data_IF_715387040412
#
_entry.id   IF_715387040412
#
_cell.length_a   1.000
_cell.length_b   1.000
_cell.length_c   1.000
_cell.angle_alpha   90.00
_cell.angle_beta   90.00
_cell.angle_gamma   90.00
#
_symmetry.space_group_name_H-M   'P 1'
#
loop_
_entity.id
_entity.type
_entity.pdbx_description
1 polymer ?
#
# COMPACT_ATOMS: atom_id res chain seq x y z
N UNK A 1 -23.41 -25.35 0.36
CA UNK A 1 -23.61 -23.93 -0.21
C UNK A 1 -22.81 -22.35 -0.42
N UNK A 2 -22.05 -21.76 -1.03
CA UNK A 2 -21.44 -20.55 -0.66
C UNK A 2 -22.59 -19.23 -0.80
N UNK A 3 -22.33 -18.69 0.79
CA UNK A 3 -22.95 -17.55 0.67
C UNK A 3 -22.68 -16.30 -0.09
N UNK A 4 -22.23 -16.20 -1.20
CA UNK A 4 -22.10 -15.45 -2.50
C UNK A 4 -22.91 -14.84 -3.04
N UNK A 5 -23.93 -13.76 -3.00
CA UNK A 5 -24.86 -13.78 -3.95
C UNK A 5 -24.42 -13.71 -5.75
N UNK A 6 -24.33 -14.20 -6.29
CA UNK A 6 -23.45 -14.35 -7.85
C UNK A 6 -24.52 -12.65 -8.35
N UNK A 7 -25.40 -12.72 -8.16
CA UNK A 7 -26.26 -11.93 -8.99
C UNK A 7 -25.99 -10.40 -8.77
N UNK A 8 -24.90 -10.34 -7.33
CA UNK A 8 -24.80 -8.68 -7.91
C UNK A 8 -23.30 -8.77 -7.92
N UNK A 9 -22.95 -9.76 -8.37
CA UNK A 9 -21.50 -9.66 -8.74
C UNK A 9 -20.78 -8.76 -10.45
N UNK A 10 -20.58 -7.48 -10.16
CA UNK A 10 -20.16 -6.83 -11.45
C UNK A 10 -18.73 -7.87 -12.00
N UNK A 11 -18.81 -9.46 -12.21
CA UNK A 11 -17.83 -9.61 -12.95
C UNK A 11 -17.16 -10.00 -14.20
N UNK A 12 -16.08 -9.03 -14.45
CA UNK A 12 -15.62 -8.53 -15.73
C UNK A 12 -15.83 -9.80 -16.94
N UNK A 13 -16.63 -9.74 -17.90
CA UNK A 13 -16.60 -10.84 -18.57
C UNK A 13 -15.43 -10.99 -19.76
N UNK A 14 -14.23 -10.46 -19.48
CA UNK A 14 -13.09 -10.81 -20.31
C UNK A 14 -11.95 -10.70 -19.22
N UNK A 15 -11.06 -11.55 -18.51
CA UNK A 15 -9.67 -10.86 -18.26
C UNK A 15 -8.82 -9.35 -18.83
N UNK A 16 -8.92 -8.80 -17.82
CA UNK A 16 -7.94 -7.25 -17.79
C UNK A 16 -6.59 -7.57 -17.96
N UNK A 17 -6.04 -9.09 -17.77
CA UNK A 17 -4.79 -9.01 -18.19
C UNK A 17 -4.58 -10.40 -19.26
N UNK A 18 -3.13 -10.29 -19.32
CA UNK A 18 -3.01 -11.35 -20.60
C UNK A 18 -2.63 -12.77 -19.63
N UNK A 19 -2.60 -14.10 -20.38
CA UNK A 19 -2.24 -15.23 -19.58
C UNK A 19 -0.89 -15.32 -18.53
N UNK A 20 0.14 -14.49 -19.56
CA UNK A 20 1.24 -14.73 -19.21
C UNK A 20 1.24 -14.01 -17.55
N UNK A 21 1.04 -12.51 -17.45
CA UNK A 21 0.53 -11.95 -16.12
C UNK A 21 0.14 -12.99 -15.11
N UNK A 22 -1.13 -13.06 -15.21
CA UNK A 22 -2.13 -14.61 -15.18
C UNK A 22 -1.24 -15.21 -13.73
N UNK A 23 -0.46 -16.06 -14.95
CA UNK A 23 0.49 -17.24 -14.06
C UNK A 23 1.43 -16.78 -13.64
N UNK A 24 2.04 -15.49 -13.92
CA UNK A 24 2.97 -14.96 -13.10
C UNK A 24 2.35 -14.85 -11.47
N UNK A 25 0.91 -14.04 -11.65
CA UNK A 25 0.48 -13.57 -10.43
C UNK A 25 0.22 -14.83 -9.38
N UNK A 26 -0.07 -15.92 -9.83
CA UNK A 26 -0.43 -17.54 -9.52
C UNK A 26 1.06 -17.65 -8.80
N UNK A 27 2.04 -17.63 -9.20
CA UNK A 27 2.93 -18.49 -9.20
C UNK A 27 3.62 -17.35 -7.97
N UNK A 28 3.75 -16.04 -7.58
CA UNK A 28 3.99 -15.18 -6.52
C UNK A 28 2.83 -15.64 -5.43
N UNK A 29 2.02 -15.66 -5.92
CA UNK A 29 0.30 -15.91 -4.35
C UNK A 29 1.21 -17.22 -3.92
N UNK A 30 1.24 -18.10 -4.95
CA UNK A 30 1.76 -19.30 -4.49
C UNK A 30 3.17 -19.39 -3.29
N UNK A 31 3.84 -18.81 -4.03
CA UNK A 31 5.04 -18.81 -3.17
C UNK A 31 5.41 -18.05 -1.65
N UNK A 32 4.70 -17.13 -2.11
CA UNK A 32 3.81 -16.45 -0.81
C UNK A 32 3.21 -16.85 0.26
N UNK A 33 2.14 -17.70 0.18
CA UNK A 33 1.35 -18.77 0.46
C UNK A 33 2.24 -19.61 1.47
N UNK A 34 3.63 -20.28 0.82
CA UNK A 34 4.23 -21.29 1.38
C UNK A 34 5.40 -20.93 2.21
N UNK A 35 5.50 -19.60 2.29
CA UNK A 35 6.15 -19.22 2.84
C UNK A 35 5.64 -18.07 4.31
N UNK A 36 5.82 -19.73 5.54
CA UNK A 36 5.26 -19.17 6.88
C UNK A 36 6.26 -18.21 7.68
N UNK A 37 6.83 -17.60 6.99
CA UNK A 37 7.91 -16.44 7.85
C UNK A 37 7.42 -15.37 7.74
N UNK A 38 5.86 -14.90 6.81
CA UNK A 38 5.11 -13.27 6.96
C UNK A 38 4.66 -13.24 8.02
N UNK A 39 5.20 -12.61 8.95
CA UNK A 39 4.00 -12.15 9.74
C UNK A 39 3.61 -10.80 9.52
N UNK A 40 2.22 -10.94 8.89
CA UNK A 40 1.55 -9.55 8.44
C UNK A 40 1.25 -8.59 9.44
N UNK A 41 1.76 -8.68 10.52
CA UNK A 41 1.15 -7.82 11.72
C UNK A 41 2.35 -6.91 11.82
N UNK A 42 1.87 -5.54 12.29
CA UNK A 42 2.30 -4.39 12.67
C UNK A 42 2.42 -4.19 13.85
N UNK A 43 3.31 -3.33 15.05
CA UNK A 43 3.04 -3.15 16.54
C UNK A 43 2.27 -2.90 17.36
N UNK A 44 1.11 -2.99 16.20
CA UNK A 44 -0.73 -2.76 17.42
C UNK A 44 -0.84 -4.24 16.98
N UNK A 45 -0.25 -5.50 16.46
CA UNK A 45 -0.54 -6.86 16.14
C UNK A 45 -1.84 -7.08 15.52
N UNK A 46 -2.11 -6.11 14.80
CA UNK A 46 -3.39 -6.02 13.10
C UNK A 46 -2.57 -6.32 12.07
N UNK A 47 -2.85 -6.46 10.82
CA UNK A 47 -2.55 -6.58 10.10
C UNK A 47 -2.19 -5.35 9.42
N UNK A 48 -1.10 -5.30 8.75
CA UNK A 48 -0.03 -4.67 8.77
C UNK A 48 -0.57 -3.14 7.71
N UNK A 49 -1.24 -3.60 6.68
CA UNK A 49 -2.16 -2.40 6.03
C UNK A 49 -3.30 -1.77 6.78
N UNK A 50 -3.79 -2.27 7.95
CA UNK A 50 -5.01 -1.73 7.97
C UNK A 50 -4.46 -0.48 9.70
N UNK A 51 -5.56 0.59 8.56
CA UNK A 51 -5.52 2.09 9.27
C UNK A 51 -6.39 1.69 10.74
N UNK A 52 -7.42 1.16 11.24
CA UNK A 52 -8.07 0.69 12.01
C UNK A 52 -7.64 -0.27 13.13
N UNK A 53 -7.48 0.37 14.62
CA UNK A 53 -6.86 -0.67 15.34
C UNK A 53 -8.71 -1.12 15.69
N UNK A 54 -8.71 -2.18 15.58
CA UNK A 54 -9.99 -2.74 16.24
C UNK A 54 -9.92 -2.99 17.34
N UNK A 55 -8.51 -3.57 17.71
CA UNK A 55 -8.62 -3.93 18.96
C UNK A 55 -8.71 -2.64 20.42
N UNK A 56 -8.91 -1.75 19.62
CA UNK A 56 -8.79 -0.31 20.52
C UNK A 56 -9.99 0.57 19.55
N UNK A 57 -11.49 0.43 19.94
CA UNK A 57 -12.14 0.61 18.53
C UNK A 57 -12.63 2.32 19.15
N UNK A 58 -12.28 3.01 20.13
CA UNK A 58 -11.77 4.20 20.57
C UNK A 58 -11.07 5.43 19.61
N UNK A 59 -9.76 4.67 19.53
CA UNK A 59 -8.55 4.99 18.76
C UNK A 59 -9.08 5.87 17.23
N UNK A 60 -8.69 7.21 16.60
CA UNK A 60 -8.88 7.46 15.47
C UNK A 60 -8.24 6.32 14.81
N UNK A 61 -8.74 6.59 13.27
CA UNK A 61 -7.65 5.56 12.06
C UNK A 61 -6.50 6.60 12.06
N UNK A 62 -5.82 5.87 12.02
CA UNK A 62 -4.37 6.23 11.64
C UNK A 62 -4.43 6.82 10.41
N UNK A 63 -3.60 7.58 9.79
CA UNK A 63 -3.36 8.52 8.61
C UNK A 63 -2.58 7.79 7.37
N UNK A 64 -3.03 7.16 6.37
CA UNK A 64 -2.60 6.73 5.32
C UNK A 64 -1.27 7.32 4.79
N UNK A 65 -0.20 6.47 4.66
CA UNK A 65 1.60 7.02 4.05
C UNK A 65 0.72 7.81 2.49
N UNK A 66 0.99 8.86 2.39
CA UNK A 66 1.00 9.09 0.86
C UNK A 66 1.71 8.25 -0.08
N UNK A 67 2.69 7.53 0.40
CA UNK A 67 3.85 7.29 -0.78
C UNK A 67 2.93 5.53 -0.98
N UNK A 68 2.83 5.14 0.47
CA UNK A 68 2.75 3.46 0.09
C UNK A 68 1.14 3.13 0.72
N UNK A 69 0.62 4.16 1.27
CA UNK A 69 -1.02 3.68 1.39
C UNK A 69 -1.35 2.98 3.12
N UNK A 70 0.14 2.87 3.35
CA UNK A 70 0.16 2.11 4.57
C UNK A 70 -0.16 2.87 6.20
N UNK A 71 -0.40 2.98 7.06
CA UNK A 71 -0.55 3.50 8.34
C UNK A 71 0.50 3.95 8.67
N UNK A 72 0.36 5.18 9.13
CA UNK A 72 1.61 6.25 9.66
C UNK A 72 1.51 6.12 10.72
N UNK A 73 2.60 5.04 11.30
CA UNK A 73 2.51 5.05 12.75
C UNK A 73 3.35 5.35 13.34
N UNK A 74 4.35 5.57 13.02
CA UNK A 74 5.71 6.15 13.74
C UNK A 74 6.17 7.23 12.88
N UNK A 75 7.21 8.34 13.53
CA UNK A 75 7.77 9.43 12.85
C UNK A 75 7.36 10.52 11.38
N UNK A 76 5.71 10.78 11.40
CA UNK A 76 5.30 11.17 10.23
C UNK A 76 6.60 12.76 9.72
N UNK A 77 6.15 12.43 8.91
CA UNK A 77 6.65 13.63 7.63
C UNK A 77 5.32 13.82 7.38
N UNK A 78 5.19 15.49 8.16
CA UNK A 78 3.78 15.97 8.22
C UNK A 78 4.10 17.16 6.83
N UNK A 79 3.30 17.33 5.52
CA UNK A 79 2.78 18.04 4.63
C UNK A 79 2.03 19.04 5.29
N UNK A 80 2.12 20.20 4.36
CA UNK A 80 1.17 20.72 4.66
C UNK A 80 -0.01 21.01 4.32
N UNK A 81 -0.71 20.02 3.30
CA UNK A 81 -2.06 19.83 3.26
C UNK A 81 -2.37 18.78 4.65
N UNK A 82 -3.88 19.54 5.04
CA UNK A 82 -4.45 18.09 6.16
C UNK A 82 -4.53 17.38 5.87
N UNK A 83 -4.08 16.11 6.69
CA UNK A 83 -4.28 14.69 6.60
C UNK A 83 -3.39 13.78 5.59
N UNK A 84 -2.00 14.67 5.42
CA UNK A 84 -1.15 14.48 4.47
C UNK A 84 0.15 14.09 5.28
N UNK A 85 0.52 13.21 5.54
CA UNK A 85 1.94 12.23 6.01
C UNK A 85 2.39 10.95 5.39
N UNK A 86 3.85 10.98 5.72
CA UNK A 86 4.10 9.74 5.02
C UNK A 86 4.96 8.76 6.21
N UNK A 87 5.77 8.22 6.16
CA UNK A 87 6.65 7.30 7.09
C UNK A 87 7.70 7.80 6.96
N UNK A 88 8.85 8.40 7.84
CA UNK A 88 10.19 8.78 7.62
C UNK A 88 10.62 8.14 7.01
N UNK A 89 10.76 6.61 7.22
CA UNK A 89 11.98 5.65 6.77
C UNK A 89 11.38 5.37 5.28
N UNK A 90 9.95 5.48 4.86
CA UNK A 90 9.74 5.30 3.26
C UNK A 90 9.90 6.43 2.75
N UNK A 91 10.08 7.74 3.39
CA UNK A 91 9.78 8.86 2.32
C UNK A 91 11.49 8.99 2.07
N UNK A 92 12.22 8.49 3.07
CA UNK A 92 13.88 8.94 2.95
C UNK A 92 14.01 7.63 1.85
N UNK A 93 13.45 6.49 1.89
CA UNK A 93 13.72 5.09 1.36
C UNK A 93 13.81 5.80 -0.47
N UNK A 94 12.42 6.27 -0.34
CA UNK A 94 12.12 6.73 -1.56
C UNK A 94 12.86 8.14 -2.38
N UNK A 95 13.43 8.82 -1.38
CA UNK A 95 14.39 10.10 -2.07
C UNK A 95 15.47 9.51 -2.31
N UNK A 96 16.09 8.12 -1.69
CA UNK A 96 17.49 7.82 -2.39
C UNK A 96 17.09 7.06 -3.29
N UNK A 97 16.03 6.53 -3.35
CA UNK A 97 15.59 6.30 -4.59
C UNK A 97 15.91 6.82 -6.19
N UNK A 98 15.28 8.49 -5.85
CA UNK A 98 15.23 9.21 -6.67
C UNK A 98 16.46 9.89 -6.86
N UNK A 99 17.30 9.72 -6.32
CA UNK A 99 18.76 10.19 -6.41
C UNK A 99 19.64 8.73 -7.02
N UNK A 100 19.11 8.02 -6.95
CA UNK A 100 20.24 7.23 -7.09
C UNK A 100 19.74 6.43 -8.60
N UNK A 101 18.42 6.23 -9.41
CA UNK A 101 18.11 6.45 -10.55
C UNK A 101 17.49 7.25 -11.47
N UNK A 102 18.45 8.87 -11.92
CA UNK A 102 18.14 10.01 -12.20
C UNK A 102 17.37 9.78 -13.72
N UNK A 103 17.31 8.94 -14.39
CA UNK A 103 17.08 8.28 -15.76
C UNK A 103 15.72 8.12 -15.53
N UNK A 104 15.27 7.41 -14.35
CA UNK A 104 13.62 6.77 -14.19
C UNK A 104 12.74 7.62 -13.97
N UNK A 105 11.98 8.28 -15.53
CA UNK A 105 11.02 9.09 -15.53
C UNK A 105 10.02 9.43 -14.44
N UNK A 106 9.48 7.56 -13.97
CA UNK A 106 8.20 7.50 -13.08
C UNK A 106 8.82 7.79 -12.03
N UNK A 107 9.91 7.95 -11.20
CA UNK A 107 10.08 7.72 -10.17
C UNK A 107 9.84 9.90 -9.96
N UNK A 108 10.64 10.47 -10.77
CA UNK A 108 10.46 11.76 -10.75
C UNK A 108 9.29 12.03 -11.13
N UNK A 109 8.78 11.98 -11.73
CA UNK A 109 7.07 12.10 -11.74
C UNK A 109 6.21 12.25 -10.67
N UNK A 110 6.59 11.10 -9.83
CA UNK A 110 5.51 10.47 -8.66
C UNK A 110 6.01 11.54 -7.55
N UNK A 111 7.60 11.97 -7.32
CA UNK A 111 8.08 12.45 -6.37
C UNK A 111 7.53 14.57 -6.68
N UNK A 112 7.31 14.65 -8.22
CA UNK A 112 6.65 15.66 -8.54
C UNK A 112 5.27 15.60 -8.17
N UNK A 113 4.39 15.08 -8.41
CA UNK A 113 3.12 15.01 -8.03
C UNK A 113 2.99 14.69 -6.38
N UNK A 114 3.49 13.86 -5.65
CA UNK A 114 3.47 13.87 -4.13
C UNK A 114 3.88 15.72 -3.66
N UNK A 115 4.91 16.17 -4.07
CA UNK A 115 5.14 17.67 -3.42
C UNK A 115 3.67 18.76 -4.51
N UNK A 116 2.98 18.55 -5.09
CA UNK A 116 1.74 19.19 -5.97
C UNK A 116 0.58 18.89 -5.18
N UNK A 117 0.95 17.52 -4.60
CA UNK A 117 -0.23 17.30 -4.31
C UNK A 117 -0.66 17.32 -2.98
N UNK A 118 0.46 16.97 -1.92
CA UNK A 118 0.70 17.74 -0.90
C UNK A 118 0.90 19.28 -0.25
N UNK A 119 1.13 20.06 -1.44
CA UNK A 119 1.32 21.41 -0.70
C UNK A 119 0.25 22.24 -0.50
#
# INVERSE_FOLDING_TARGET
QTDIPFDKLCIPARPCVNGALKEQAKEWVLAVSLDQRIEQLDERRVYEACLINWKKSSDPPATPCVLTGYPVLRQPVKFPAQRKETNREDWNRFLVAVKRWPDNRQLHETLDFIEKWCS
#
